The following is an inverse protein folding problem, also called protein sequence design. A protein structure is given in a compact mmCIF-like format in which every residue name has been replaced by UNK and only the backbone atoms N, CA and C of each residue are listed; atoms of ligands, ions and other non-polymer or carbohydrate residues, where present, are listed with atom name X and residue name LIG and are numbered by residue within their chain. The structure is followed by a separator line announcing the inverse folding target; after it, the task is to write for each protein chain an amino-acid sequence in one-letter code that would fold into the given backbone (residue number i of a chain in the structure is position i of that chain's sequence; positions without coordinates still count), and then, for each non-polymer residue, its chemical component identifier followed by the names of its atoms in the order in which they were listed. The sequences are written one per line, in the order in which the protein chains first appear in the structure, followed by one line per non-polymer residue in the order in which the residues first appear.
data_IF_708474064296
#
_entry.id   IF_708474064296
#
_cell.length_a   1.000
_cell.length_b   1.000
_cell.length_c   1.000
_cell.angle_alpha   90.00
_cell.angle_beta   90.00
_cell.angle_gamma   90.00
#
_symmetry.space_group_name_H-M   'P 1'
#
loop_
_entity.id
_entity.type
_entity.pdbx_description
1 polymer ?
#
# COMPACT_ATOMS: atom_id res chain seq x y z
N UNK A 1 11.29 -7.15 -3.41
CA UNK A 1 11.50 -6.24 -5.09
C UNK A 1 12.95 -5.99 -4.81
N UNK A 2 13.47 -5.05 -6.00
CA UNK A 2 14.64 -4.77 -6.17
C UNK A 2 14.68 -3.24 -6.40
N UNK A 3 14.40 -2.43 -4.94
CA UNK A 3 14.37 -0.91 -4.79
C UNK A 3 14.42 -0.62 -3.20
N UNK A 4 15.01 0.46 -3.04
CA UNK A 4 14.98 0.60 -1.29
C UNK A 4 13.69 1.45 -0.96
N UNK A 5 11.98 0.80 -0.78
CA UNK A 5 11.40 1.49 -0.85
C UNK A 5 11.05 2.33 0.72
N UNK A 6 10.87 3.39 0.58
CA UNK A 6 10.55 4.34 1.84
C UNK A 6 8.95 3.56 2.53
N UNK A 7 8.75 3.60 4.00
CA UNK A 7 7.60 2.96 4.66
C UNK A 7 6.92 3.82 3.75
N UNK A 8 5.84 2.69 3.28
CA UNK A 8 3.89 3.85 3.36
C UNK A 8 3.01 2.92 3.60
N UNK A 9 1.96 2.93 4.37
CA UNK A 9 0.69 2.38 4.40
C UNK A 9 -0.58 2.69 3.65
N UNK A 10 -1.38 1.44 2.98
CA UNK A 10 -2.61 2.11 2.86
C UNK A 10 -3.84 1.47 3.37
N UNK A 11 -4.70 1.83 3.62
CA UNK A 11 -6.02 0.97 4.61
C UNK A 11 -7.06 2.25 4.53
N UNK A 12 -8.57 1.42 4.73
CA UNK A 12 -9.38 1.55 4.86
C UNK A 12 -9.61 2.72 6.16
N UNK A 13 -9.01 2.10 7.16
CA UNK A 13 -8.98 2.74 8.16
C UNK A 13 -7.83 3.11 8.91
N UNK A 14 -8.01 4.17 9.92
CA UNK A 14 -6.74 4.26 10.92
C UNK A 14 -5.77 2.95 11.61
N UNK A 15 -5.38 2.32 10.93
CA UNK A 15 -4.87 0.98 11.50
C UNK A 15 -3.85 1.42 11.75
N UNK A 16 -3.48 0.78 13.12
CA UNK A 16 -2.19 0.81 14.54
C UNK A 16 -1.28 -0.46 13.72
N UNK A 17 -0.56 0.03 13.05
CA UNK A 17 0.57 -1.42 12.41
C UNK A 17 1.65 -1.35 12.84
N UNK A 18 2.44 -2.60 12.61
CA UNK A 18 3.69 -2.83 13.56
C UNK A 18 4.83 -1.90 12.95
N UNK A 19 4.58 -0.65 12.43
CA UNK A 19 5.22 0.57 12.26
C UNK A 19 5.20 1.66 13.40
N UNK A 20 4.88 1.13 14.97
CA UNK A 20 4.40 2.29 15.80
C UNK A 20 5.60 3.14 16.07
N UNK A 21 6.97 2.91 15.46
CA UNK A 21 8.34 3.69 15.47
C UNK A 21 8.36 4.84 15.00
N UNK A 22 7.83 4.90 13.55
CA UNK A 22 8.21 5.67 12.42
C UNK A 22 7.10 7.09 12.84
N UNK A 23 8.30 7.59 13.69
CA UNK A 23 7.84 9.02 14.03
C UNK A 23 7.71 10.29 13.36
N UNK A 24 7.52 9.73 11.93
CA UNK A 24 7.65 10.98 10.72
C UNK A 24 6.52 10.57 9.56
N UNK A 25 5.62 9.64 9.72
CA UNK A 25 4.89 9.24 8.89
C UNK A 25 3.38 10.37 9.12
N UNK A 26 3.29 10.52 7.59
CA UNK A 26 2.31 12.05 7.41
C UNK A 26 1.29 11.09 6.39
N UNK A 27 -0.17 11.44 6.52
CA UNK A 27 -0.99 11.36 5.55
C UNK A 27 -0.76 12.25 4.49
N UNK A 28 -1.51 11.60 3.45
CA UNK A 28 -1.26 12.18 2.01
C UNK A 28 -2.33 11.74 1.39
N UNK A 29 -2.76 13.10 0.84
CA UNK A 29 -3.80 12.95 0.20
C UNK A 29 -3.83 12.99 -1.59
N UNK A 30 -4.56 12.23 -2.16
CA UNK A 30 -4.25 12.07 -4.15
C UNK A 30 -5.59 13.02 -4.41
N UNK A 31 -5.21 13.37 -5.43
CA UNK A 31 -6.11 14.44 -6.66
C UNK A 31 -7.77 13.66 -6.48
N UNK A 32 -7.64 12.25 -6.38
CA UNK A 32 -9.21 11.12 -6.24
C UNK A 32 -9.75 11.53 -4.67
N UNK A 33 -10.84 12.37 -4.71
CA UNK A 33 -11.62 11.86 -3.86
C UNK A 33 -12.24 10.96 -3.74
N UNK A 34 -12.75 9.97 -4.46
CA UNK A 34 -12.87 8.55 -4.33
C UNK A 34 -12.07 7.77 -4.06
N UNK A 35 -10.98 7.91 -4.03
CA UNK A 35 -10.11 7.21 -3.65
C UNK A 35 -9.55 7.50 -2.27
N UNK A 36 -9.62 9.00 -1.80
CA UNK A 36 -9.21 9.42 -0.43
C UNK A 36 -9.93 9.15 0.74
N UNK A 37 -11.75 9.39 0.14
CA UNK A 37 -12.55 9.03 1.23
C UNK A 37 -12.77 6.95 1.53
N UNK A 38 -12.25 6.19 0.47
CA UNK A 38 -12.04 5.15 1.14
C UNK A 38 -10.70 4.50 2.11
N UNK A 39 -9.52 5.41 1.29
CA UNK A 39 -8.35 4.69 1.58
C UNK A 39 -7.86 6.40 1.89
N UNK A 40 -6.97 5.34 3.29
CA UNK A 40 -6.02 6.59 3.97
C UNK A 40 -4.66 5.97 4.00
N UNK A 41 -3.46 6.80 3.00
CA UNK A 41 -2.29 6.48 2.52
C UNK A 41 -1.33 7.32 4.23
N UNK A 42 -0.69 6.45 4.41
CA UNK A 42 0.59 7.10 5.04
C UNK A 42 1.61 6.61 5.01
N UNK A 43 2.67 7.57 4.66
CA UNK A 43 4.35 7.57 4.50
C UNK A 43 5.38 7.99 4.97
N UNK A 44 6.40 7.92 4.98
CA UNK A 44 7.60 8.76 5.23
C UNK A 44 8.13 9.42 3.77
N UNK A 45 7.53 9.26 3.17
CA UNK A 45 7.86 10.24 1.65
C UNK A 45 6.29 10.08 1.03
N UNK A 46 6.24 11.49 0.54
CA UNK A 46 5.60 11.95 -0.22
C UNK A 46 5.70 11.58 -1.44
N UNK A 47 6.72 12.13 -2.43
CA UNK A 47 6.68 11.75 -3.46
C UNK A 47 7.31 10.30 -4.12
N UNK A 48 7.41 9.41 -2.48
CA UNK A 48 7.48 7.49 -3.03
C UNK A 48 5.42 7.48 -3.08
N UNK A 49 5.27 7.81 -2.39
CA UNK A 49 3.45 7.51 -2.00
C UNK A 49 3.05 7.94 -3.71
N UNK A 50 3.49 9.18 -3.60
CA UNK A 50 2.20 9.93 -5.29
C UNK A 50 3.14 8.61 -6.43
N UNK A 51 4.47 8.36 -6.18
CA UNK A 51 5.13 7.51 -7.47
C UNK A 51 4.12 6.12 -7.63
N UNK A 52 4.37 5.83 -5.93
CA UNK A 52 3.50 4.21 -5.54
C UNK A 52 1.90 4.09 -6.10
N UNK A 53 1.45 5.00 -5.61
CA UNK A 53 -0.41 5.21 -5.70
C UNK A 53 -0.54 6.20 -7.26
N UNK A 54 -0.12 5.67 -7.95
CA UNK A 54 -0.77 5.75 -9.06
C UNK A 54 -2.06 5.79 -9.30
N UNK A 55 -2.57 6.65 -10.77
CA UNK A 55 -3.85 5.89 -11.23
C UNK A 55 -4.22 4.28 -11.22
N UNK A 56 -3.44 3.85 -11.50
CA UNK A 56 -3.59 1.89 -11.85
C UNK A 56 -3.68 1.68 -10.50
N UNK A 57 -2.64 1.72 -9.75
CA UNK A 57 -2.66 1.80 -8.51
C UNK A 57 -4.31 1.79 -7.24
N UNK A 58 -4.32 3.20 -7.49
CA UNK A 58 -5.70 3.60 -6.76
C UNK A 58 -7.21 2.88 -7.23
N UNK A 59 -6.60 2.70 -9.04
CA UNK A 59 -7.76 1.92 -9.28
C UNK A 59 -7.89 0.66 -9.14
N UNK A 60 -6.89 -0.20 -8.73
CA UNK A 60 -6.58 -1.28 -8.16
C UNK A 60 -7.14 -1.70 -6.88
N UNK A 61 -6.92 -0.87 -5.59
CA UNK A 61 -7.24 -0.67 -4.44
C UNK A 61 -8.65 -0.33 -4.56
N UNK A 62 -9.51 0.48 -4.85
CA UNK A 62 -10.91 0.65 -5.23
C UNK A 62 -11.38 -0.40 -5.39
N UNK A 63 -11.16 -1.29 -5.98
CA UNK A 63 -11.85 -2.66 -6.60
C UNK A 63 -11.80 -4.19 -5.84
N UNK A 64 -10.36 -4.15 -5.14
CA UNK A 64 -9.92 -5.33 -4.79
C UNK A 64 -9.46 -4.94 -3.18
N UNK A 65 -8.76 -3.83 -2.85
CA UNK A 65 -8.41 -3.51 -1.63
C UNK A 65 -9.02 -3.54 -0.27
N UNK A 66 -10.49 -3.62 -0.84
CA UNK A 66 -11.77 -3.71 0.48
C UNK A 66 -11.06 -5.16 1.53
N UNK A 67 -11.43 -4.73 2.74
CA UNK A 67 -10.81 -5.71 4.22
C UNK A 67 -9.11 -5.57 4.29
N UNK A 68 -8.43 -5.13 3.61
CA UNK A 68 -6.95 -5.27 3.34
C UNK A 68 -6.18 -3.98 4.01
N UNK A 69 -5.30 -4.25 4.68
CA UNK A 69 -4.49 -2.99 4.79
C UNK A 69 -2.72 -3.77 3.95
N UNK A 70 -2.35 -2.59 3.32
CA UNK A 70 -1.21 -2.57 2.42
C UNK A 70 0.02 -2.14 3.11
N UNK A 71 1.00 -2.70 3.31
CA UNK A 71 2.09 -2.03 3.86
C UNK A 71 3.44 -2.04 2.92
N UNK A 72 4.03 -0.97 2.75
CA UNK A 72 5.54 -1.42 2.12
C UNK A 72 6.61 -0.61 2.79
N UNK A 73 7.69 -2.43 3.29
CA UNK A 73 9.00 -1.78 3.90
C UNK A 73 9.50 -3.16 3.96
N UNK A 74 10.76 -2.54 3.51
CA UNK A 74 11.38 -3.86 2.94
C UNK A 74 11.19 -5.02 2.30
N UNK A 75 10.73 -6.34 2.50
CA UNK A 75 9.77 -7.26 1.76
C UNK A 75 8.54 -7.77 2.29
N UNK A 76 7.70 -6.80 2.72
CA UNK A 76 6.86 -6.57 3.42
C UNK A 76 5.54 -5.52 2.52
N UNK A 77 4.67 -6.24 1.93
CA UNK A 77 3.55 -5.89 0.80
C UNK A 77 2.42 -5.78 1.24
N UNK A 78 1.52 -6.35 1.99
CA UNK A 78 -0.14 -6.46 2.59
C UNK A 78 -0.05 -7.84 3.69
N UNK A 79 -1.13 -7.01 4.47
CA UNK A 79 -1.33 -7.60 5.57
C UNK A 79 -2.99 -7.47 5.54
N UNK A 80 -3.63 -8.28 6.73
CA UNK A 80 -5.25 -8.37 6.84
C UNK A 80 -5.17 -9.30 8.15
N UNK A 81 -6.52 -8.54 8.98
CA UNK A 81 -6.91 -9.15 10.10
C UNK A 81 -7.01 -10.72 9.99
N UNK A 82 -7.55 -11.91 10.99
CA UNK A 82 -7.40 -12.79 11.34
C UNK A 82 -8.48 -13.79 9.91
N UNK A 83 -7.78 -14.04 9.01
CA UNK A 83 -8.80 -14.04 7.38
C UNK A 83 -8.91 -16.08 7.88
N UNK A 84 -9.87 -16.32 7.78
CA UNK A 84 -9.88 -17.74 7.50
C UNK A 84 -9.25 -18.71 6.61
N UNK A 85 -8.86 -19.85 6.70
CA UNK A 85 -8.37 -20.88 6.06
C UNK A 85 -8.78 -20.41 4.55
N UNK A 86 -10.26 -20.70 3.97
CA UNK A 86 -10.41 -20.68 2.88
C UNK A 86 -10.35 -19.41 2.79
N UNK A 87 -10.12 -17.65 3.18
CA UNK A 87 -9.85 -16.77 2.24
C UNK A 87 -8.39 -16.25 2.65
N UNK A 88 -7.86 -17.15 2.59
CA UNK A 88 -6.22 -17.11 2.56
C UNK A 88 -5.62 -17.21 1.45
N UNK A 89 -6.60 -18.05 0.16
CA UNK A 89 -5.89 -18.49 -1.04
C UNK A 89 -6.47 -16.87 -1.72
N UNK A 90 -7.61 -16.34 -1.23
CA UNK A 90 -7.95 -15.01 -1.71
C UNK A 90 -7.09 -13.90 -1.61
N UNK A 91 -6.19 -13.59 0.15
CA UNK A 91 -5.61 -13.02 0.19
C UNK A 91 -4.22 -13.37 -0.61
N UNK A 92 -3.67 -14.73 -1.05
CA UNK A 92 -2.69 -14.58 -1.49
C UNK A 92 -2.59 -14.25 -3.15
N UNK A 93 -3.54 -14.08 -3.46
CA UNK A 93 -4.13 -13.88 -4.88
C UNK A 93 -4.04 -12.38 -4.76
N UNK A 94 -4.38 -11.60 -3.95
CA UNK A 94 -4.30 -9.89 -3.81
C UNK A 94 -3.07 -9.86 -3.54
N UNK A 95 -2.50 -10.26 -2.86
CA UNK A 95 -1.28 -10.30 -2.44
C UNK A 95 -0.42 -10.54 -3.94
N UNK A 96 -0.38 -11.09 -4.57
CA UNK A 96 0.27 -11.19 -5.93
C UNK A 96 -0.26 -10.22 -7.06
N UNK A 97 -1.58 -10.12 -7.08
CA UNK A 97 -1.68 -8.73 -7.74
C UNK A 97 -1.44 -7.85 -7.89
N UNK A 98 -1.25 -7.17 -6.01
CA UNK A 98 -0.95 -6.12 -5.60
C UNK A 98 0.47 -5.95 -6.37
N UNK A 99 1.11 -6.71 -6.36
CA UNK A 99 2.45 -6.76 -6.68
C UNK A 99 2.60 -6.45 -8.10
N UNK A 100 2.03 -6.71 -9.14
CA UNK A 100 1.84 -6.54 -10.55
C UNK A 100 1.76 -5.23 -10.49
N UNK A 101 0.55 -4.32 -9.70
CA UNK A 101 0.17 -3.22 -10.11
C UNK A 101 1.54 -2.05 -9.51
N UNK A 102 2.65 -2.71 -8.61
CA UNK A 102 3.96 -1.15 -8.46
C UNK A 102 4.37 -0.89 -9.35
N UNK A 103 4.12 0.34 -9.77
CA UNK A 103 4.96 1.24 -10.54
C UNK A 103 6.01 1.03 -11.03
N UNK A 104 6.38 0.88 -12.28
CA UNK A 104 8.26 0.92 -12.85
C UNK A 104 8.69 1.55 -12.39
N UNK A 105 8.41 2.79 -12.62
CA UNK A 105 8.88 4.28 -12.15
C UNK A 105 9.40 4.49 -10.89
N UNK A 106 9.03 3.18 -10.12
CA UNK A 106 9.37 3.42 -8.21
C UNK A 106 10.94 2.80 -8.46
N UNK A 107 11.36 1.87 -8.98
CA UNK A 107 12.51 0.77 -9.52
C UNK A 107 13.54 1.56 -9.82
N UNK A 108 13.29 2.74 -10.90
CA UNK A 108 14.20 4.19 -11.31
C UNK A 108 14.48 5.13 -10.61
N UNK A 109 13.28 5.34 -9.26
CA UNK A 109 13.49 6.52 -8.75
C UNK A 109 14.39 5.45 -7.22
N UNK A 110 14.11 4.95 -6.88
CA UNK A 110 14.76 4.46 -5.77
C UNK A 110 15.78 2.83 -6.15
N UNK A 111 16.35 2.50 -6.91
CA UNK A 111 17.63 1.92 -6.60
C UNK A 111 17.68 1.20 -5.68
N UNK A 112 17.91 -0.15 -5.96
CA UNK A 112 18.68 -0.92 -4.64
C UNK A 112 20.22 -0.20 -4.36
#
# INVERSE_FOLDING_TARGET
MDAVCPSLQISEENLLTRFAGALTFRDIEFESEEFNRRFHVRGADERFATAFCDARMMNWLLRHGEGYGFEVAGDRLCWTDRVSPAEMVHLLGTAKTFREQIPAVVRSLYPK
#
